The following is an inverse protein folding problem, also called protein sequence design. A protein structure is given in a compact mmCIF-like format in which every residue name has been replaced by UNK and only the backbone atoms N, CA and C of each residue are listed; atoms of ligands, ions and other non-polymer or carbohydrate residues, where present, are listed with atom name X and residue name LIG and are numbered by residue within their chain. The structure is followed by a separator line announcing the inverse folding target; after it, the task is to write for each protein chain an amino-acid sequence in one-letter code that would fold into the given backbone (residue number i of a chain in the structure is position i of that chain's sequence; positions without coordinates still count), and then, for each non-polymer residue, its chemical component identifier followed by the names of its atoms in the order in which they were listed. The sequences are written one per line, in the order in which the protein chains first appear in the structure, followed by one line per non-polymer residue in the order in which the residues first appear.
data_IF_388128310030
#
_entry.id   IF_388128310030
#
_cell.length_a   1.000
_cell.length_b   1.000
_cell.length_c   1.000
_cell.angle_alpha   90.00
_cell.angle_beta   90.00
_cell.angle_gamma   90.00
#
_symmetry.space_group_name_H-M   'P 1'
#
loop_
_entity.id
_entity.type
_entity.pdbx_description
1 polymer ?
#
# COMPACT_ATOMS: atom_id res chain seq x y z
N UNK A 1 -18.65 -13.11 -2.55
CA UNK A 1 -18.04 -12.17 -2.89
C UNK A 1 -17.17 -11.77 -4.41
N UNK A 2 -18.28 -10.79 -5.09
CA UNK A 2 -17.20 -10.64 -6.75
C UNK A 2 -16.04 -9.83 -6.34
N UNK A 3 -14.82 -10.02 -6.96
CA UNK A 3 -13.75 -9.25 -6.81
C UNK A 3 -14.07 -7.71 -7.01
N UNK A 4 -14.38 -7.54 -8.32
CA UNK A 4 -14.80 -5.98 -8.24
C UNK A 4 -15.54 -5.14 -7.06
N UNK A 5 -16.36 -5.96 -6.30
CA UNK A 5 -17.31 -5.35 -4.96
C UNK A 5 -16.17 -5.09 -3.73
N UNK A 6 -15.31 -6.50 -4.16
CA UNK A 6 -14.51 -6.03 -2.69
C UNK A 6 -13.35 -4.73 -2.89
N UNK A 7 -12.91 -4.61 -4.66
CA UNK A 7 -12.26 -3.42 -4.70
C UNK A 7 -12.83 -2.11 -4.50
N UNK A 8 -14.23 -1.79 -5.10
CA UNK A 8 -15.18 -0.84 -4.75
C UNK A 8 -15.45 -0.43 -3.23
N UNK A 9 -15.56 -1.92 -2.21
CA UNK A 9 -15.38 -1.53 -1.06
C UNK A 9 -14.21 -0.81 -0.47
N UNK A 10 -12.91 -1.62 -0.91
CA UNK A 10 -11.45 -0.63 -0.60
C UNK A 10 -11.35 0.66 -0.85
N UNK A 11 -12.10 1.07 -2.03
CA UNK A 11 -11.60 2.54 -2.37
C UNK A 11 -12.46 3.00 -1.85
N UNK A 12 -14.36 2.80 -1.42
CA UNK A 12 -14.67 4.02 -0.36
C UNK A 12 -14.06 4.30 0.72
N UNK A 13 -13.90 2.47 1.19
CA UNK A 13 -13.33 2.64 2.92
C UNK A 13 -12.19 3.83 2.98
N UNK A 14 -11.46 3.49 2.06
CA UNK A 14 -10.20 4.49 1.69
C UNK A 14 -10.47 6.02 1.95
N UNK A 15 -11.40 6.45 0.88
CA UNK A 15 -12.08 7.75 0.86
C UNK A 15 -12.75 8.14 2.07
N UNK A 16 -13.65 7.20 3.13
CA UNK A 16 -14.00 7.35 4.27
C UNK A 16 -12.43 7.60 5.36
N UNK A 17 -11.58 7.28 4.98
CA UNK A 17 -10.08 7.41 5.93
C UNK A 17 -9.57 8.84 5.36
N UNK A 18 -9.73 9.39 4.27
CA UNK A 18 -9.24 10.57 3.99
C UNK A 18 -9.89 11.49 4.13
N UNK A 19 -11.60 11.87 4.23
CA UNK A 19 -12.27 12.65 5.01
C UNK A 19 -12.10 12.63 6.29
N UNK A 20 -11.66 11.55 6.90
CA UNK A 20 -11.89 11.94 8.60
C UNK A 20 -10.09 12.42 9.07
N UNK A 21 -9.44 12.33 8.11
CA UNK A 21 -8.10 12.73 8.22
C UNK A 21 -7.95 14.20 8.01
N UNK A 22 -8.67 15.01 7.16
CA UNK A 22 -8.91 16.06 6.88
C UNK A 22 -9.63 16.83 7.04
N UNK A 23 -10.67 16.49 7.81
CA UNK A 23 -12.00 17.16 8.52
C UNK A 23 -12.11 17.03 10.07
N UNK A 24 -11.65 15.67 10.65
CA UNK A 24 -11.93 15.85 11.92
C UNK A 24 -10.73 15.61 12.58
N UNK A 25 -11.03 16.02 13.82
CA UNK A 25 -9.63 15.89 14.79
C UNK A 25 -9.37 15.19 15.59
N UNK A 26 -8.05 14.31 15.77
CA UNK A 26 -7.96 12.93 16.16
C UNK A 26 -8.35 13.21 17.85
N UNK A 27 -8.66 12.22 18.15
CA UNK A 27 -9.26 11.76 19.55
C UNK A 27 -11.27 11.62 19.33
N UNK A 28 -11.76 11.55 18.44
CA UNK A 28 -12.83 12.06 18.29
C UNK A 28 -13.33 10.94 17.76
N UNK A 29 -14.59 9.78 18.54
CA UNK A 29 -14.85 8.55 18.27
C UNK A 29 -15.19 8.48 16.90
N UNK A 30 -15.64 9.23 15.72
CA UNK A 30 -15.81 9.75 14.10
C UNK A 30 -14.41 8.76 13.54
N UNK A 31 -13.48 10.31 14.16
CA UNK A 31 -12.02 9.68 13.48
C UNK A 31 -11.45 8.46 13.61
N UNK A 32 -11.62 7.98 14.55
CA UNK A 32 -10.99 6.66 14.76
C UNK A 32 -11.66 5.62 14.18
N UNK A 33 -13.06 5.85 14.26
CA UNK A 33 -13.91 4.38 13.52
C UNK A 33 -13.53 4.87 12.15
N UNK A 34 -13.61 5.72 11.67
CA UNK A 34 -13.31 6.13 10.11
C UNK A 34 -12.15 5.53 9.40
N UNK A 35 -10.96 5.98 10.81
CA UNK A 35 -9.27 5.61 10.24
C UNK A 35 -9.54 3.89 10.65
N UNK A 36 -9.45 3.05 11.30
CA UNK A 36 -9.77 2.10 11.05
C UNK A 36 -10.85 1.11 10.13
N UNK A 37 -11.42 1.45 9.91
CA UNK A 37 -12.48 1.33 8.53
C UNK A 37 -11.51 1.69 7.49
N UNK A 38 -9.92 2.69 7.11
CA UNK A 38 -9.11 2.27 6.32
C UNK A 38 -8.35 1.67 6.78
N UNK A 39 -8.08 1.02 7.42
CA UNK A 39 -7.20 -0.30 7.75
C UNK A 39 -7.53 -1.37 6.62
N UNK A 40 -8.53 -1.67 6.93
CA UNK A 40 -9.18 -2.45 5.43
C UNK A 40 -8.97 -2.38 4.61
N UNK A 41 -8.97 -1.13 3.80
CA UNK A 41 -8.31 -1.02 2.46
C UNK A 41 -7.21 -1.49 2.07
N UNK A 42 -6.16 -1.02 3.50
CA UNK A 42 -4.75 -1.32 3.29
C UNK A 42 -4.15 -2.60 3.20
N UNK A 43 -5.24 -3.56 3.64
CA UNK A 43 -5.16 -4.69 3.81
C UNK A 43 -5.46 -5.28 2.29
N UNK A 44 -6.74 -5.13 2.11
CA UNK A 44 -7.24 -5.33 1.01
C UNK A 44 -6.19 -4.82 -0.20
N UNK A 45 -5.96 -3.84 -0.41
CA UNK A 45 -4.99 -3.45 -1.74
C UNK A 45 -3.27 -3.82 -1.44
N UNK A 46 -3.07 -4.41 -0.76
CA UNK A 46 -1.67 -5.15 -0.54
C UNK A 46 -2.36 -6.97 -0.72
N UNK A 47 -3.12 -6.99 -0.80
CA UNK A 47 -3.74 -8.73 -1.13
C UNK A 47 -3.94 -8.46 -2.37
N UNK A 48 -4.57 -7.89 -3.35
CA UNK A 48 -4.79 -7.18 -4.59
C UNK A 48 -3.56 -7.06 -5.19
N UNK A 49 -2.68 -6.13 -4.74
CA UNK A 49 -1.37 -6.25 -5.81
C UNK A 49 -0.12 -7.56 -5.23
N UNK A 50 -0.89 -8.00 -4.71
CA UNK A 50 0.27 -9.76 -4.61
C UNK A 50 -0.52 -10.77 -5.48
N UNK A 51 -1.84 -10.69 -5.41
CA UNK A 51 -2.72 -11.41 -6.60
C UNK A 51 -2.19 -10.46 -7.98
N UNK A 52 -2.71 -9.02 -7.99
CA UNK A 52 -2.21 -8.82 -9.60
C UNK A 52 -0.76 -8.64 -9.98
N UNK A 53 0.58 -9.31 -8.83
CA UNK A 53 1.48 -9.78 -9.52
C UNK A 53 1.94 -10.70 -9.63
N UNK A 54 1.38 -12.00 -9.67
CA UNK A 54 0.88 -13.36 -9.76
C UNK A 54 0.18 -13.47 -11.58
N UNK A 55 -0.73 -12.91 -11.55
CA UNK A 55 -1.55 -12.94 -12.57
C UNK A 55 -1.04 -11.49 -13.40
N UNK A 56 -0.07 -11.15 -13.63
CA UNK A 56 0.29 -10.17 -14.45
C UNK A 56 1.27 -10.65 -15.33
N UNK A 57 1.14 -10.62 -16.86
CA UNK A 57 2.10 -11.11 -18.00
C UNK A 57 3.06 -10.51 -17.99
N UNK A 58 3.58 -8.79 -17.54
CA UNK A 58 4.11 -8.23 -17.48
C UNK A 58 4.79 -7.29 -16.03
N UNK A 59 5.29 -7.48 -15.26
CA UNK A 59 5.44 -7.15 -13.89
C UNK A 59 6.43 -5.79 -13.84
N UNK A 60 7.23 -5.57 -15.12
CA UNK A 60 7.50 -4.45 -15.36
C UNK A 60 6.42 -3.12 -15.81
N UNK A 61 5.51 -3.74 -16.93
CA UNK A 61 4.43 -2.84 -16.97
C UNK A 61 3.59 -2.61 -15.91
N UNK A 62 3.24 -3.52 -14.82
CA UNK A 62 2.18 -3.08 -13.65
C UNK A 62 3.10 -2.33 -13.07
N UNK A 63 4.23 -2.17 -12.67
CA UNK A 63 4.99 -1.53 -11.73
C UNK A 63 5.00 -0.11 -12.06
N UNK A 64 4.83 0.09 -13.91
CA UNK A 64 5.09 1.50 -14.40
C UNK A 64 3.76 2.14 -14.54
N UNK A 65 2.53 1.01 -14.74
CA UNK A 65 1.56 1.85 -14.51
C UNK A 65 0.86 1.72 -12.83
N UNK A 66 1.52 1.35 -12.36
CA UNK A 66 1.46 1.97 -10.66
C UNK A 66 1.97 2.87 -10.36
N UNK A 67 3.32 2.69 -10.76
CA UNK A 67 4.37 4.45 -10.39
C UNK A 67 3.41 6.03 -10.94
N UNK A 68 2.81 5.29 -12.48
CA UNK A 68 2.20 6.46 -12.91
C UNK A 68 1.12 7.28 -12.27
N UNK A 69 0.06 6.20 -11.97
CA UNK A 69 -0.50 6.91 -11.07
C UNK A 69 -0.51 7.60 -9.52
N UNK A 70 0.73 6.42 -8.55
CA UNK A 70 1.12 6.56 -7.83
C UNK A 70 1.98 8.68 -8.24
N UNK A 71 2.47 8.95 -8.75
CA UNK A 71 2.80 10.41 -9.27
C UNK A 71 1.88 11.47 -9.53
N UNK A 72 0.61 10.66 -9.78
CA UNK A 72 -0.32 11.86 -10.70
C UNK A 72 -1.15 11.57 -8.99
N UNK A 73 -1.61 10.78 -8.68
CA UNK A 73 -1.65 11.19 -7.77
C UNK A 73 -1.35 11.49 -6.22
N UNK A 74 -0.30 12.11 -6.13
CA UNK A 74 0.63 12.31 -5.44
C UNK A 74 0.50 14.26 -5.32
N UNK A 75 -0.43 14.14 -6.39
CA UNK A 75 -0.40 15.92 -6.47
C UNK A 75 -1.58 16.66 -5.51
N UNK A 76 -3.00 15.95 -5.73
CA UNK A 76 -3.67 15.75 -4.92
C UNK A 76 -3.69 15.80 -3.31
N UNK A 77 -2.80 14.53 -3.53
CA UNK A 77 -2.05 13.93 -1.83
C UNK A 77 -1.62 15.28 -1.16
N UNK A 78 -0.82 15.49 -1.64
CA UNK A 78 -0.02 16.45 -0.97
C UNK A 78 -0.53 18.10 -0.59
N UNK A 79 -1.76 18.73 -2.08
CA UNK A 79 -2.52 19.66 -1.55
C UNK A 79 -3.58 19.41 -0.47
N UNK A 80 -3.88 18.38 0.15
CA UNK A 80 -4.75 17.59 0.90
C UNK A 80 -4.10 17.57 2.03
N UNK A 81 -3.16 16.87 2.47
CA UNK A 81 -2.55 16.33 3.36
C UNK A 81 -0.90 17.63 3.01
N UNK A 82 -0.57 18.27 4.52
CA UNK A 82 0.52 19.13 4.59
C UNK A 82 1.95 17.92 5.13
N UNK A 83 1.44 17.14 4.93
CA UNK A 83 2.48 16.46 5.85
C UNK A 83 3.76 15.94 5.38
N UNK A 84 3.89 16.26 4.09
CA UNK A 84 5.28 15.62 3.10
C UNK A 84 5.72 13.99 3.10
N UNK A 85 4.60 13.38 3.19
CA UNK A 85 4.25 11.67 3.03
C UNK A 85 4.18 11.19 1.89
N UNK A 86 4.67 10.14 1.14
CA UNK A 86 4.39 9.58 0.10
C UNK A 86 3.13 8.92 0.29
N UNK A 87 1.96 9.25 -1.00
CA UNK A 87 0.55 8.41 -0.96
C UNK A 87 0.90 6.98 -0.85
N UNK A 88 -0.49 6.55 -0.28
CA UNK A 88 -0.53 4.85 -0.78
C UNK A 88 0.28 4.16 -1.48
N UNK A 89 -0.32 4.68 -3.04
CA UNK A 89 0.31 3.63 -4.05
C UNK A 89 1.97 3.87 -4.37
N UNK A 90 2.78 4.84 -3.97
CA UNK A 90 4.06 5.07 -3.73
C UNK A 90 4.72 3.44 -2.96
N UNK A 91 3.71 3.41 -1.22
CA UNK A 91 3.86 2.29 -0.48
C UNK A 91 3.78 1.10 -1.49
N UNK A 92 2.47 1.03 -2.14
CA UNK A 92 2.21 -0.40 -2.65
C UNK A 92 3.53 -0.67 -3.67
N UNK A 93 3.92 0.53 -4.31
CA UNK A 93 4.88 0.04 -5.14
C UNK A 93 6.65 0.07 -5.03
N UNK A 94 6.49 0.21 -3.80
CA UNK A 94 7.99 -0.39 -2.82
C UNK A 94 7.54 -1.88 -2.40
N UNK A 95 6.38 -2.31 -2.16
CA UNK A 95 6.02 -3.35 -1.97
C UNK A 95 5.95 -4.49 -2.96
N UNK A 96 5.63 -3.73 -4.08
CA UNK A 96 5.67 -5.00 -5.18
C UNK A 96 7.51 -5.65 -5.12
N UNK A 97 8.09 -5.08 -5.31
CA UNK A 97 9.60 -5.73 -4.93
C UNK A 97 9.67 -6.90 -3.56
N UNK A 98 8.49 -6.82 -2.82
CA UNK A 98 9.01 -7.88 -1.98
C UNK A 98 8.37 -9.50 -2.62
N UNK A 99 7.85 -9.43 -3.45
CA UNK A 99 7.19 -11.07 -3.66
C UNK A 99 8.37 -11.11 -4.81
N UNK A 100 8.53 -9.96 -5.50
CA UNK A 100 9.87 -10.58 -6.77
C UNK A 100 11.30 -10.54 -6.01
N UNK A 101 11.58 -10.31 -4.64
CA UNK A 101 12.27 -10.57 -3.41
C UNK A 101 12.66 -12.32 -3.39
N UNK A 102 11.53 -12.60 -2.75
CA UNK A 102 11.01 -13.62 -2.36
C UNK A 102 11.13 -15.33 -3.35
N UNK A 103 10.82 -14.82 -4.46
CA UNK A 103 11.11 -15.54 -5.73
C UNK A 103 12.45 -15.42 -6.38
N UNK A 104 13.43 -14.89 -5.66
CA UNK A 104 15.03 -14.93 -6.57
C UNK A 104 15.56 -15.42 -5.69
N UNK A 105 16.42 -16.67 -6.15
CA UNK A 105 17.20 -17.48 -5.71
C UNK A 105 18.91 -16.20 -5.43
N UNK A 106 18.33 -15.87 -4.51
CA UNK A 106 19.52 -14.92 -3.44
C UNK A 106 20.13 -15.68 -2.25
N UNK A 107 20.98 -15.03 -1.80
CA UNK A 107 21.70 -15.37 -0.38
C UNK A 107 21.19 -15.16 0.02
N UNK A 108 20.95 -15.94 1.84
CA UNK A 108 20.04 -15.44 2.78
C UNK A 108 20.07 -14.21 3.64
N UNK A 109 21.39 -13.69 3.33
CA UNK A 109 22.25 -12.59 3.84
C UNK A 109 21.63 -11.03 3.16
N UNK A 110 21.87 -11.34 1.91
CA UNK A 110 20.84 -10.60 0.66
C UNK A 110 19.44 -10.11 0.82
N UNK A 111 18.54 -11.39 1.23
CA UNK A 111 17.22 -11.61 1.05
C UNK A 111 17.04 -10.54 2.42
N UNK A 112 17.70 -10.74 3.43
CA UNK A 112 17.46 -10.11 4.87
C UNK A 112 17.65 -8.27 4.34
N UNK A 113 18.87 -7.99 4.48
CA UNK A 113 19.46 -7.05 3.77
C UNK A 113 18.46 -6.15 2.87
N UNK A 114 17.88 -6.56 2.07
CA UNK A 114 16.98 -6.43 1.07
C UNK A 114 15.62 -5.88 1.39
N UNK A 115 15.01 -6.92 2.53
CA UNK A 115 13.82 -6.95 3.25
C UNK A 115 14.14 -5.72 4.28
N UNK A 116 15.25 -5.73 5.01
CA UNK A 116 15.53 -4.67 6.10
C UNK A 116 15.23 -2.80 5.36
N UNK A 117 15.59 -3.04 4.35
CA UNK A 117 15.82 -1.84 3.47
C UNK A 117 14.42 -1.49 2.95
N UNK A 118 13.42 -2.58 2.28
CA UNK A 118 12.21 -2.02 1.82
C UNK A 118 11.25 -1.72 3.18
N UNK A 119 11.44 -2.25 4.14
CA UNK A 119 10.91 -1.95 5.74
C UNK A 119 10.84 -0.32 6.23
N UNK A 120 12.50 -0.01 6.22
CA UNK A 120 13.58 1.45 6.46
C UNK A 120 12.61 2.44 5.61
N UNK A 121 13.23 2.20 4.43
CA UNK A 121 12.53 3.00 3.35
C UNK A 121 10.66 2.98 3.34
N UNK A 122 9.98 1.94 3.44
CA UNK A 122 8.38 1.92 3.81
C UNK A 122 7.96 3.19 5.09
N UNK A 123 9.15 3.31 5.95
CA UNK A 123 8.92 4.46 7.21
C UNK A 123 8.23 5.64 6.60
N UNK A 124 9.01 6.46 5.42
CA UNK A 124 8.53 7.27 5.22
C UNK A 124 7.17 7.75 3.87
N UNK A 125 6.69 6.64 4.13
CA UNK A 125 5.51 6.59 3.30
C UNK A 125 4.36 6.79 4.30
N UNK A 126 2.94 6.41 4.03
CA UNK A 126 1.59 6.58 4.70
C UNK A 126 1.32 5.56 5.49
N UNK A 127 1.69 4.22 5.24
CA UNK A 127 1.30 2.82 6.05
C UNK A 127 2.52 1.99 6.26
N UNK A 128 3.81 3.01 6.57
CA UNK A 128 4.69 2.63 7.42
C UNK A 128 5.29 0.85 6.72
N UNK A 129 4.57 0.08 8.40
CA UNK A 129 5.44 -1.09 8.27
C UNK A 129 4.02 -2.08 8.19
N UNK A 130 3.00 -1.67 8.05
CA UNK A 130 1.47 -2.33 7.86
C UNK A 130 1.35 -2.55 6.46
N UNK A 131 1.93 -1.85 5.60
CA UNK A 131 1.84 -2.10 4.22
C UNK A 131 2.71 -3.49 3.91
N UNK A 132 4.14 -3.61 3.95
CA UNK A 132 5.38 -4.25 3.47
C UNK A 132 4.85 -5.50 4.56
N UNK A 133 4.71 -5.52 5.70
CA UNK A 133 4.29 -6.74 6.38
C UNK A 133 2.82 -7.60 5.88
N UNK A 134 1.81 -6.85 5.68
CA UNK A 134 0.93 -7.24 4.98
C UNK A 134 1.50 -8.27 3.42
N UNK A 135 2.26 -7.22 3.00
CA UNK A 135 2.54 -8.01 1.63
C UNK A 135 3.22 -9.43 1.58
N UNK A 136 4.54 -9.25 2.26
CA UNK A 136 4.93 -10.56 2.99
C UNK A 136 4.41 -11.74 3.59
N UNK A 137 3.01 -11.42 4.41
CA UNK A 137 2.39 -12.77 4.79
C UNK A 137 1.37 -13.23 3.67
N UNK A 138 0.94 -12.17 2.90
CA UNK A 138 -0.02 -12.65 1.48
C UNK A 138 1.46 -13.64 0.83
N UNK A 139 2.40 -13.17 0.50
CA UNK A 139 2.94 -13.92 -0.23
C UNK A 139 3.43 -15.25 0.53
N UNK A 140 3.54 -15.49 1.73
CA UNK A 140 4.16 -16.46 2.16
C UNK A 140 3.43 -17.65 2.35
N UNK A 141 2.11 -16.95 2.45
CA UNK A 141 0.59 -17.70 3.24
C UNK A 141 -0.53 -18.08 1.82
#
# INVERSE_FOLDING_TARGET
MNRDTCKYIAILTMICNHIARMFLTPGNFLYESLSDIGYFAAMTMCYFLVEGYYYTRSRKNYAGRLLVFAVLSQIPYSMAFRDGQLNMLFTLLLCLAVPELMERPMAEWEHRISLVLIFTTSFFCCWKLIAPLGVYLFVRY
#
